data_IF_981329149544
#
_entry.id   IF_981329149544
#
_cell.length_a   1.000
_cell.length_b   1.000
_cell.length_c   1.000
_cell.angle_alpha   90.00
_cell.angle_beta   90.00
_cell.angle_gamma   90.00
#
_symmetry.space_group_name_H-M   'P 1'
#
loop_
_entity.id
_entity.type
_entity.pdbx_description
1 polymer ?
#
# COMPACT_ATOMS: atom_id res chain seq x y z
N UNK A 1 -4.59 -16.05 14.93
CA UNK A 1 -3.54 -15.39 15.00
C UNK A 1 -2.70 -14.33 14.19
N UNK A 2 -2.53 -13.58 15.16
CA UNK A 2 -2.11 -12.12 14.17
C UNK A 2 -0.33 -12.04 14.46
N UNK A 3 -0.26 -12.08 13.15
CA UNK A 3 1.47 -12.19 12.47
C UNK A 3 1.58 -10.95 12.45
N UNK A 4 2.08 -10.38 13.36
CA UNK A 4 2.90 -8.86 13.47
C UNK A 4 4.42 -9.66 12.65
N UNK A 5 3.89 -9.59 11.30
CA UNK A 5 4.85 -9.06 10.15
C UNK A 5 5.17 -7.59 9.83
N UNK A 6 5.71 -6.43 10.51
CA UNK A 6 5.35 -5.00 10.30
C UNK A 6 6.47 -4.28 10.55
N UNK A 7 7.58 -5.29 10.93
CA UNK A 7 8.96 -4.13 10.91
C UNK A 7 10.03 -5.16 11.20
N UNK A 8 10.55 -5.71 10.24
CA UNK A 8 12.20 -6.11 10.66
C UNK A 8 12.96 -5.93 11.47
N UNK A 9 13.16 -6.80 12.56
CA UNK A 9 13.66 -6.12 14.13
C UNK A 9 14.98 -5.57 13.52
N UNK A 10 15.74 -6.15 12.06
CA UNK A 10 16.97 -5.61 12.09
C UNK A 10 17.06 -5.64 10.29
N UNK A 11 16.81 -4.29 9.99
CA UNK A 11 17.04 -3.95 8.36
C UNK A 11 18.44 -4.04 8.24
N UNK A 12 18.31 -4.81 6.99
CA UNK A 12 19.54 -5.02 6.16
C UNK A 12 20.36 -3.77 5.62
N UNK A 13 21.71 -3.24 5.56
CA UNK A 13 21.87 -2.07 5.22
C UNK A 13 21.29 -1.58 3.40
N UNK A 14 20.95 -2.97 2.63
CA UNK A 14 20.49 -2.36 1.25
C UNK A 14 18.83 -1.87 1.54
N UNK A 15 18.17 -2.41 2.54
CA UNK A 15 16.68 -2.39 2.86
C UNK A 15 17.19 -0.93 3.71
N UNK A 16 17.57 -0.37 4.44
CA UNK A 16 18.24 1.28 4.78
C UNK A 16 18.38 1.84 3.58
N UNK A 17 19.39 1.61 2.63
CA UNK A 17 19.50 2.02 1.45
C UNK A 17 17.94 2.69 0.76
N UNK A 18 17.40 1.57 0.29
CA UNK A 18 16.29 1.66 -0.37
C UNK A 18 15.30 2.34 0.05
N UNK A 19 14.72 2.37 1.45
CA UNK A 19 14.10 3.14 2.12
C UNK A 19 14.22 4.54 2.17
N UNK A 20 15.46 4.84 2.05
CA UNK A 20 16.26 5.83 2.12
C UNK A 20 15.49 6.72 0.95
N UNK A 21 16.17 6.03 0.18
CA UNK A 21 15.48 6.36 -1.63
C UNK A 21 13.72 6.73 -1.46
N UNK A 22 12.88 6.07 -1.37
CA UNK A 22 11.91 6.34 -0.91
C UNK A 22 11.30 7.11 -0.03
N UNK A 23 11.91 7.49 0.88
CA UNK A 23 11.43 8.83 1.56
C UNK A 23 12.46 9.94 0.81
N UNK A 24 13.20 10.25 0.26
CA UNK A 24 13.91 10.88 -0.81
C UNK A 24 12.48 11.41 -1.85
N UNK A 25 12.05 10.82 -2.83
CA UNK A 25 11.02 10.39 -3.77
C UNK A 25 9.77 11.01 -2.86
N UNK A 26 9.28 10.70 -1.58
CA UNK A 26 7.96 11.26 -0.91
C UNK A 26 8.53 12.85 -0.84
N UNK A 27 10.03 13.30 -0.49
CA UNK A 27 9.79 14.44 -0.36
C UNK A 27 9.50 15.24 -1.55
N UNK A 28 10.44 14.92 -2.67
CA UNK A 28 10.39 15.09 -3.87
C UNK A 28 9.13 15.29 -4.42
N UNK A 29 7.96 14.70 -4.12
CA UNK A 29 7.04 14.81 -4.65
C UNK A 29 5.81 15.75 -4.21
N UNK A 30 6.53 16.51 -2.90
CA UNK A 30 6.07 17.72 -2.46
C UNK A 30 6.22 19.40 -3.29
N UNK A 31 7.25 18.82 -4.59
CA UNK A 31 7.73 19.89 -5.31
C UNK A 31 7.05 19.50 -6.44
N UNK A 32 6.23 18.59 -6.49
CA UNK A 32 5.97 18.14 -8.15
C UNK A 32 6.73 17.40 -8.67
N UNK A 33 8.25 16.83 -8.14
CA UNK A 33 9.27 16.39 -8.80
C UNK A 33 9.22 14.53 -8.45
N UNK A 34 9.92 14.09 -8.85
CA UNK A 34 10.61 12.82 -8.44
C UNK A 34 11.95 11.89 -8.64
N UNK A 35 12.61 11.23 -8.03
CA UNK A 35 13.38 10.55 -8.69
C UNK A 35 13.80 10.23 -9.87
N UNK A 36 12.94 9.94 -10.10
CA UNK A 36 12.66 9.33 -12.23
C UNK A 36 13.17 10.63 -13.00
N UNK A 37 12.98 11.67 -12.64
CA UNK A 37 13.43 13.18 -13.18
C UNK A 37 14.63 13.23 -13.42
N UNK A 38 15.53 12.22 -12.75
CA UNK A 38 17.14 12.26 -12.36
C UNK A 38 17.37 10.76 -13.11
N UNK A 39 17.85 10.80 -14.09
CA UNK A 39 18.35 9.02 -14.67
C UNK A 39 19.22 8.20 -14.15
N UNK A 40 19.77 9.41 -13.97
CA UNK A 40 21.67 8.70 -12.89
C UNK A 40 21.17 8.12 -11.34
N UNK A 41 20.04 8.37 -11.06
CA UNK A 41 19.48 8.67 -9.64
C UNK A 41 18.78 6.99 -9.55
N UNK A 42 19.09 5.78 -8.93
CA UNK A 42 18.50 4.87 -8.64
C UNK A 42 17.30 4.83 -8.04
N UNK A 43 16.39 4.12 -8.06
CA UNK A 43 14.95 4.10 -7.44
C UNK A 43 14.52 3.10 -6.74
N UNK A 44 14.08 3.45 -5.21
CA UNK A 44 13.35 2.57 -4.79
C UNK A 44 12.98 1.00 -5.42
N UNK A 45 13.28 -0.07 -4.75
CA UNK A 45 12.62 -1.27 -5.04
C UNK A 45 11.76 -2.00 -4.32
N UNK A 46 11.82 -1.91 -2.90
CA UNK A 46 10.48 -1.96 -2.21
C UNK A 46 9.64 -1.40 -2.25
N UNK A 47 8.53 -2.19 -1.80
CA UNK A 47 7.21 -1.86 -2.04
C UNK A 47 6.68 -1.12 -0.22
N UNK A 48 7.92 -0.08 -0.54
CA UNK A 48 7.77 0.75 1.12
C UNK A 48 6.22 1.28 1.42
N UNK A 49 5.39 2.05 0.23
CA UNK A 49 4.35 2.35 0.50
C UNK A 49 3.02 1.58 1.05
N UNK A 50 3.21 0.35 0.88
CA UNK A 50 2.26 -1.18 1.31
C UNK A 50 3.26 -1.29 2.69
N UNK A 51 4.38 -1.50 3.12
CA UNK A 51 5.31 -1.66 3.82
C UNK A 51 4.59 -0.76 5.38
N UNK A 52 4.58 0.41 4.96
CA UNK A 52 4.31 1.65 6.13
C UNK A 52 3.12 2.32 5.78
N UNK A 53 2.13 2.03 4.68
CA UNK A 53 0.98 2.88 4.70
C UNK A 53 -0.31 2.76 5.78
N UNK A 54 -1.34 2.78 5.76
CA UNK A 54 -2.37 2.93 6.92
C UNK A 54 -3.04 1.52 5.99
N UNK A 55 -2.36 -0.06 6.88
CA UNK A 55 -2.74 -0.90 7.42
C UNK A 55 -4.14 -0.95 7.15
N UNK A 56 -5.05 -0.60 7.73
CA UNK A 56 -6.55 -0.41 7.59
C UNK A 56 -6.96 -0.15 6.34
N UNK A 57 -6.49 0.96 5.70
CA UNK A 57 -6.62 1.30 4.15
C UNK A 57 -6.14 0.28 2.86
N UNK A 58 -5.10 -0.27 3.28
CA UNK A 58 -4.78 -1.64 2.93
C UNK A 58 -5.58 -2.95 2.53
N UNK A 59 -6.14 -3.02 4.00
CA UNK A 59 -6.67 -4.20 4.23
C UNK A 59 -8.00 -3.89 3.50
N UNK A 60 -8.82 -2.70 3.43
CA UNK A 60 -9.88 -2.36 2.98
C UNK A 60 -10.06 -2.46 1.73
N UNK A 61 -8.96 -1.99 0.74
CA UNK A 61 -8.92 -2.00 -0.82
C UNK A 61 -8.45 -3.31 -1.53
N UNK A 62 -8.12 -4.32 -0.27
CA UNK A 62 -7.64 -5.47 -0.77
C UNK A 62 -8.74 -6.68 -0.54
N UNK A 63 -10.34 -6.64 -0.93
CA UNK A 63 -11.20 -7.38 -1.78
C UNK A 63 -11.01 -7.77 -2.24
N UNK A 64 -11.59 -8.42 -3.00
CA UNK A 64 -11.86 -9.74 -3.88
C UNK A 64 -13.16 -9.02 -4.50
N UNK A 65 -13.18 -8.32 -5.87
CA UNK A 65 -14.40 -7.95 -6.39
C UNK A 65 -15.30 -8.22 -6.87
N UNK A 66 -15.05 -9.36 -7.62
CA UNK A 66 -15.83 -10.73 -8.16
C UNK A 66 -16.80 -11.57 -6.76
N UNK A 67 -16.12 -11.64 -5.39
CA UNK A 67 -16.65 -11.88 -4.86
C UNK A 67 -17.58 -10.77 -4.22
N UNK A 68 -17.81 -9.90 -4.05
CA UNK A 68 -18.20 -8.90 -3.59
C UNK A 68 -19.44 -8.69 -4.47
N UNK A 69 -18.86 -8.75 -5.63
CA UNK A 69 -20.04 -8.75 -7.10
C UNK A 69 -21.85 -9.62 -6.47
N UNK A 70 -20.44 -11.41 -6.29
CA UNK A 70 -21.75 -11.94 -5.78
C UNK A 70 -22.60 -11.99 -4.70
N UNK A 71 -21.88 -11.64 -3.49
CA UNK A 71 -22.99 -11.32 -2.37
C UNK A 71 -23.47 -10.07 -2.22
N UNK A 72 -23.35 -9.01 -3.16
CA UNK A 72 -24.10 -8.02 -3.31
C UNK A 72 -25.38 -8.90 -4.26
N UNK A 73 -25.33 -9.42 -5.34
CA UNK A 73 -26.18 -10.00 -6.00
C UNK A 73 -27.19 -10.95 -5.11
N UNK A 74 -26.95 -12.08 -3.85
CA UNK A 74 -27.46 -12.51 -3.21
C UNK A 74 -28.25 -11.35 -2.21
N UNK A 75 -27.94 -10.19 -1.77
CA UNK A 75 -28.27 -9.95 -0.79
C UNK A 75 -29.18 -8.65 -1.29
N UNK A 76 -29.10 -8.14 -2.01
CA UNK A 76 -29.89 -7.29 -2.66
C UNK A 76 -31.83 -7.69 -2.37
N UNK A 77 -32.01 -8.82 -3.13
CA UNK A 77 -33.34 -9.20 -2.89
C UNK A 77 -34.04 -9.35 -1.64
N UNK A 78 -33.02 -9.79 -0.74
CA UNK A 78 -33.07 -9.60 1.01
C UNK A 78 -33.70 -8.23 1.54
N UNK A 79 -32.84 -7.34 1.03
CA UNK A 79 -33.34 -5.75 1.60
C UNK A 79 -34.63 -5.65 1.80
N UNK A 80 -35.10 -4.57 2.85
CA UNK A 80 -36.21 -4.61 3.44
C UNK A 80 -36.52 -3.65 2.41
N UNK A 81 -38.49 -3.60 1.67
CA UNK A 81 -38.45 -2.73 0.80
C UNK A 81 -38.81 -1.47 1.43
N UNK A 82 -39.08 -0.92 2.57
CA UNK A 82 -39.31 0.12 3.09
C UNK A 82 -37.97 1.41 3.37
N UNK A 83 -36.63 1.24 2.99
CA UNK A 83 -36.07 2.10 3.41
C UNK A 83 -35.70 3.11 2.21
#
# INVERSE_FOLDING_TARGET
MLRTRNIRIEPTEDEVYDFGLYLIDQILHKTNKSLRDWPTMPLPQGDWAVALGNRLLAEQRNYDPEEQSRIAAERIPLLNPDQ
#
